data_IF_010227291205
#
_entry.id   IF_010227291205
#
_cell.length_a   1.000
_cell.length_b   1.000
_cell.length_c   1.000
_cell.angle_alpha   90.00
_cell.angle_beta   90.00
_cell.angle_gamma   90.00
#
_symmetry.space_group_name_H-M   'P 1'
#
loop_
_entity.id
_entity.type
_entity.pdbx_description
1 polymer ?
#
# COMPACT_ATOMS: atom_id res chain seq x y z
N UNK A 1 -14.44 -17.51 3.54
CA UNK A 1 -13.45 -17.47 2.30
C UNK A 1 -12.04 -16.72 3.40
N UNK A 2 -10.72 -17.01 3.18
CA UNK A 2 -9.64 -16.60 3.54
C UNK A 2 -8.48 -15.73 2.44
N UNK A 3 -7.84 -15.16 3.53
CA UNK A 3 -6.77 -13.96 2.59
C UNK A 3 -5.94 -15.00 1.84
N UNK A 4 -6.03 -16.15 1.92
CA UNK A 4 -4.57 -17.54 1.51
C UNK A 4 -5.53 -17.71 0.10
N UNK A 5 -7.20 -18.45 0.40
CA UNK A 5 -8.04 -18.46 -0.76
C UNK A 5 -8.08 -17.57 -1.75
N UNK A 6 -7.81 -16.18 -1.40
CA UNK A 6 -8.05 -15.02 -1.79
C UNK A 6 -6.39 -15.38 -3.20
N UNK A 7 -5.35 -15.14 -2.21
CA UNK A 7 -3.69 -15.44 -3.02
C UNK A 7 -4.10 -16.27 -3.99
N UNK A 8 -4.16 -17.70 -3.43
CA UNK A 8 -4.74 -18.82 -4.27
C UNK A 8 -5.29 -18.74 -5.67
N UNK A 9 -6.52 -17.71 -5.80
CA UNK A 9 -7.22 -17.62 -6.76
C UNK A 9 -6.58 -17.09 -8.17
N UNK A 10 -7.02 -17.49 -9.39
CA UNK A 10 -6.41 -17.77 -10.33
C UNK A 10 -6.74 -16.60 -11.64
N UNK A 11 -7.97 -15.86 -11.36
CA UNK A 11 -8.45 -14.92 -11.68
C UNK A 11 -8.00 -13.42 -11.21
N UNK A 12 -8.02 -13.49 -9.84
CA UNK A 12 -7.26 -12.50 -9.36
C UNK A 12 -5.71 -12.37 -9.43
N UNK A 13 -5.13 -13.52 -9.49
CA UNK A 13 -3.66 -13.67 -10.08
C UNK A 13 -3.27 -13.31 -11.39
N UNK A 14 -4.30 -13.74 -12.31
CA UNK A 14 -4.52 -13.39 -13.60
C UNK A 14 -4.53 -11.78 -13.50
N UNK A 15 -5.69 -10.74 -13.02
CA UNK A 15 -5.43 -9.52 -13.04
C UNK A 15 -4.62 -8.77 -12.45
N UNK A 16 -3.86 -8.85 -11.48
CA UNK A 16 -2.88 -8.38 -10.87
C UNK A 16 -1.74 -8.81 -11.73
N UNK A 17 -1.15 -9.86 -12.12
CA UNK A 17 0.12 -10.03 -13.38
C UNK A 17 -0.16 -9.30 -14.41
N UNK A 18 -1.71 -9.16 -15.03
CA UNK A 18 -1.69 -8.35 -16.09
C UNK A 18 -1.62 -6.63 -15.44
N UNK A 19 -2.48 -6.07 -14.85
CA UNK A 19 -1.88 -4.68 -14.30
C UNK A 19 -0.55 -4.52 -14.37
N UNK A 20 0.42 -5.31 -13.43
CA UNK A 20 2.09 -4.98 -13.43
C UNK A 20 2.59 -5.00 -14.99
N UNK A 21 2.31 -6.01 -15.65
CA UNK A 21 2.52 -6.03 -17.02
C UNK A 21 2.08 -4.57 -18.29
N UNK A 22 1.05 -3.73 -17.69
CA UNK A 22 0.20 -3.19 -18.26
C UNK A 22 1.40 -1.37 -17.81
N UNK A 23 1.66 -1.55 -16.71
CA UNK A 23 2.17 -0.51 -15.47
C UNK A 23 3.64 -0.58 -15.89
N UNK A 24 4.34 -1.90 -16.38
CA UNK A 24 5.77 -1.85 -16.75
C UNK A 24 5.94 -1.15 -18.19
N UNK A 25 4.54 -1.96 -19.20
CA UNK A 25 5.05 -1.12 -20.33
C UNK A 25 4.67 -0.07 -20.40
N UNK A 26 4.33 0.80 -19.43
CA UNK A 26 4.24 2.53 -19.71
C UNK A 26 5.06 2.92 -18.82
N UNK A 27 6.10 2.29 -17.92
CA UNK A 27 7.48 2.91 -17.18
C UNK A 27 7.34 3.02 -16.00
N UNK A 28 6.03 2.90 -15.31
CA UNK A 28 5.72 3.00 -14.07
C UNK A 28 6.52 1.85 -12.96
N UNK A 29 6.82 2.52 -11.61
CA UNK A 29 7.53 1.25 -10.57
C UNK A 29 6.65 0.46 -10.46
N UNK A 30 7.11 -0.46 -9.81
CA UNK A 30 6.75 -2.16 -9.34
C UNK A 30 5.18 -1.82 -8.58
N UNK A 31 3.82 -2.77 -9.36
CA UNK A 31 2.85 -2.81 -8.55
C UNK A 31 2.80 -4.58 -8.86
N UNK A 32 3.49 -5.47 -8.51
CA UNK A 32 3.46 -6.64 -8.65
C UNK A 32 3.28 -7.04 -6.98
N UNK A 33 3.13 -8.73 -6.73
CA UNK A 33 2.66 -9.41 -6.13
C UNK A 33 3.56 -9.19 -4.86
N UNK A 34 4.71 -8.59 -5.37
CA UNK A 34 5.63 -8.54 -3.82
C UNK A 34 5.16 -6.94 -3.38
N UNK A 35 4.84 -6.09 -3.93
CA UNK A 35 4.00 -5.07 -3.45
C UNK A 35 2.35 -5.25 -2.73
N UNK A 36 1.88 -6.03 -3.67
CA UNK A 36 0.36 -6.06 -2.58
C UNK A 36 0.39 -6.86 -1.80
N UNK A 37 1.12 -7.53 -1.74
CA UNK A 37 1.42 -9.15 -0.51
C UNK A 37 2.19 -8.32 0.79
N UNK A 38 3.00 -7.06 0.33
CA UNK A 38 3.69 -6.41 1.93
C UNK A 38 2.73 -5.32 1.68
N UNK A 39 2.23 -4.80 0.92
CA UNK A 39 0.46 -3.80 1.50
C UNK A 39 -0.40 -4.88 2.39
N UNK A 40 -0.92 -5.64 2.14
CA UNK A 40 -2.04 -6.76 2.93
C UNK A 40 -1.06 -7.41 3.95
N UNK A 41 -0.06 -7.53 4.55
CA UNK A 41 0.91 -7.69 5.51
C UNK A 41 0.82 -6.76 6.23
N UNK A 42 1.30 -5.51 6.03
CA UNK A 42 1.64 -4.15 7.08
C UNK A 42 0.07 -3.72 7.26
N UNK A 43 -0.71 -3.93 6.67
CA UNK A 43 -2.23 -3.55 6.89
C UNK A 43 -2.84 -4.44 8.13
N UNK A 44 -2.57 -5.88 7.92
CA UNK A 44 -3.29 -6.60 8.82
C UNK A 44 -2.29 -6.45 10.05
N UNK A 45 -0.75 -6.56 9.79
CA UNK A 45 -0.11 -6.21 11.01
C UNK A 45 -0.86 -5.24 12.54
N UNK A 46 -1.01 -4.03 11.78
CA UNK A 46 -1.90 -2.64 12.48
C UNK A 46 -2.85 -3.02 13.27
N UNK A 47 -4.17 -3.50 12.65
CA UNK A 47 -5.27 -4.61 12.99
C UNK A 47 -5.02 -5.35 14.08
N UNK A 48 -3.79 -6.31 13.75
CA UNK A 48 -4.11 -7.21 15.01
C UNK A 48 -3.06 -6.59 16.26
N UNK A 49 -1.79 -5.87 15.61
CA UNK A 49 -1.00 -5.49 17.32
C UNK A 49 -1.88 -4.93 18.28
N UNK A 50 -3.39 -3.82 17.40
CA UNK A 50 -3.97 -3.26 18.16
C UNK A 50 -5.79 -3.95 18.60
N UNK A 51 -4.98 -5.16 18.35
CA UNK A 51 -6.02 -6.50 19.27
C UNK A 51 -7.64 -6.23 18.53
N UNK A 52 -7.65 -6.38 17.19
CA UNK A 52 -9.13 -6.22 16.59
C UNK A 52 -9.07 -8.57 16.26
N UNK A 53 -10.79 -8.08 16.12
CA UNK A 53 -10.76 -10.00 15.89
C UNK A 53 -10.23 -10.02 14.64
N UNK A 54 -10.18 -11.14 14.60
CA UNK A 54 -8.80 -12.10 13.64
C UNK A 54 -9.76 -11.80 12.12
N UNK A 55 -11.13 -11.86 12.10
CA UNK A 55 -11.66 -11.82 10.60
C UNK A 55 -11.95 -10.37 9.84
N UNK A 56 -11.34 -9.24 10.98
CA UNK A 56 -11.25 -7.96 10.35
C UNK A 56 -10.18 -8.16 9.81
N UNK A 57 -8.85 -8.49 10.81
CA UNK A 57 -7.64 -8.44 10.23
C UNK A 57 -7.31 -9.25 8.46
N UNK A 58 -8.42 -9.77 8.69
CA UNK A 58 -8.07 -11.01 7.53
C UNK A 58 -8.87 -10.36 6.53
N UNK A 59 -9.84 -9.43 6.35
CA UNK A 59 -10.53 -8.60 5.43
C UNK A 59 -10.13 -7.48 5.37
N UNK A 60 -8.92 -7.09 5.87
CA UNK A 60 -7.87 -5.79 5.65
C UNK A 60 -6.68 -6.75 4.72
N UNK A 61 -6.41 -7.73 5.19
CA UNK A 61 -5.48 -8.29 4.20
C UNK A 61 -6.04 -8.46 2.88
N UNK A 62 -7.08 -8.83 2.41
CA UNK A 62 -7.71 -8.87 1.46
C UNK A 62 -7.75 -7.41 0.64
N UNK A 63 -8.30 -6.49 1.28
CA UNK A 63 -8.11 -5.41 0.49
C UNK A 63 -6.74 -4.69 0.68
N UNK A 64 -5.56 -5.05 1.60
CA UNK A 64 -4.77 -4.67 1.02
C UNK A 64 -4.24 -5.35 -0.33
N UNK A 65 -4.41 -6.53 -0.68
CA UNK A 65 -4.34 -7.13 -1.90
C UNK A 65 -4.87 -6.76 -2.85
N UNK A 66 -5.72 -6.04 -2.60
CA UNK A 66 -6.77 -5.98 -3.98
C UNK A 66 -6.47 -4.12 -4.03
N UNK A 67 -5.99 -3.59 -3.09
CA UNK A 67 -6.08 -2.02 -3.64
C UNK A 67 -5.79 -1.65 -4.90
N UNK A 68 -4.71 -2.14 -5.77
CA UNK A 68 -4.23 -1.69 -7.05
C UNK A 68 -4.54 -2.48 -8.00
N UNK A 69 -5.64 -3.91 -7.94
CA UNK A 69 -6.14 -4.08 -9.26
C UNK A 69 -6.56 -3.59 -10.00
N UNK A 70 -7.10 -2.15 -9.56
CA UNK A 70 -8.15 -1.50 -10.67
C UNK A 70 -6.83 -0.63 -12.06
N UNK A 71 -5.62 -0.80 -11.61
CA UNK A 71 -4.73 -0.62 -12.33
C UNK A 71 -4.61 -1.52 -13.74
N UNK A 72 -5.27 -2.26 -13.67
CA UNK A 72 -5.80 -3.02 -14.98
C UNK A 72 -6.70 -2.23 -16.21
N UNK A 73 -7.41 -1.32 -15.69
CA UNK A 73 -8.46 -0.84 -16.39
C UNK A 73 -8.08 0.34 -17.01
N UNK A 74 -7.50 0.69 -15.32
CA UNK A 74 -6.85 2.33 -15.72
C UNK A 74 -5.84 3.20 -15.32
N UNK A 75 -4.93 4.12 -15.26
CA UNK A 75 -3.94 4.24 -14.03
C UNK A 75 -4.34 5.59 -13.08
N UNK A 76 -5.37 6.71 -14.02
CA UNK A 76 -6.08 7.32 -13.34
C UNK A 76 -7.16 6.88 -12.16
N UNK A 77 -6.89 7.25 -11.00
CA UNK A 77 -8.52 6.70 -10.23
C UNK A 77 -8.51 5.40 -10.31
N UNK A 78 -7.26 4.76 -10.20
CA UNK A 78 -7.24 3.31 -9.98
C UNK A 78 -7.94 2.71 -9.16
N UNK A 79 -8.04 3.27 -7.85
CA UNK A 79 -7.98 2.96 -6.61
C UNK A 79 -10.13 2.55 -6.49
N UNK A 80 -10.65 3.33 -6.99
CA UNK A 80 -12.50 3.91 -7.41
C UNK A 80 -13.05 2.17 -8.78
N UNK A 81 -11.81 1.71 -9.68
CA UNK A 81 -11.94 0.94 -10.44
C UNK A 81 -11.99 -0.39 -9.93
N UNK A 82 -10.54 -0.07 -8.99
CA UNK A 82 -9.79 -1.39 -7.63
C UNK A 82 -11.46 -1.61 -7.42
N UNK A 83 -11.66 -0.70 -6.17
CA UNK A 83 -12.96 -0.60 -5.59
C UNK A 83 -14.18 -1.29 -6.06
N UNK A 84 -14.19 -1.49 -7.44
CA UNK A 84 -15.70 -1.52 -8.27
C UNK A 84 -14.97 -3.47 -8.43
N UNK A 85 -14.18 -3.79 -9.05
CA UNK A 85 -13.66 -4.66 -9.77
C UNK A 85 -13.50 -6.04 -8.07
N UNK A 86 -13.05 -5.22 -7.05
CA UNK A 86 -13.23 -6.02 -5.61
C UNK A 86 -14.19 -6.30 -5.50
N UNK A 87 -15.76 -5.01 -5.66
CA UNK A 87 -16.92 -5.69 -5.38
C UNK A 87 -17.15 -6.83 -6.09
N UNK A 88 -17.29 -6.82 -7.31
CA UNK A 88 -17.62 -7.77 -8.47
C UNK A 88 -16.73 -9.33 -8.24
N UNK A 89 -15.76 -9.22 -7.66
CA UNK A 89 -14.80 -10.33 -7.42
C UNK A 89 -15.18 -11.07 -5.92
N UNK A 90 -15.58 -10.46 -5.23
CA UNK A 90 -16.20 -11.03 -3.70
C UNK A 90 -17.52 -11.29 -3.58
N UNK A 91 -18.33 -10.52 -4.80
CA UNK A 91 -19.82 -10.79 -4.75
C UNK A 91 -19.76 -12.07 -5.42
N UNK A 92 -18.88 -12.84 -6.75
CA UNK A 92 -19.09 -13.91 -7.52
C UNK A 92 -18.13 -14.88 -6.39
N UNK A 93 -17.09 -14.81 -5.46
CA UNK A 93 -16.92 -15.38 -4.59
C UNK A 93 -17.72 -15.69 -3.17
N UNK A 94 -19.21 -15.06 -3.35
CA UNK A 94 -19.73 -15.45 -2.09
C UNK A 94 -19.40 -14.91 -0.64
N UNK A 95 -18.86 -13.77 -0.74
CA UNK A 95 -18.34 -12.93 0.37
C UNK A 95 -20.03 -12.25 0.70
N UNK A 96 -20.08 -12.35 2.15
CA UNK A 96 -21.05 -11.39 2.63
C UNK A 96 -21.02 -10.28 2.04
N UNK A 97 -22.32 -9.82 1.84
CA UNK A 97 -21.99 -8.05 1.94
C UNK A 97 -21.34 -6.97 2.59
N UNK A 98 -21.94 -7.15 3.90
CA UNK A 98 -21.42 -6.63 4.87
C UNK A 98 -19.96 -6.32 4.56
N UNK A 99 -19.11 -7.62 4.96
CA UNK A 99 -17.92 -8.08 4.36
C UNK A 99 -17.49 -7.31 3.15
N UNK A 100 -18.14 -7.22 1.62
CA UNK A 100 -17.86 -6.93 0.51
C UNK A 100 -17.79 -5.41 0.69
N UNK A 101 -18.58 -4.99 1.47
CA UNK A 101 -18.50 -3.33 1.74
C UNK A 101 -17.56 -3.02 2.38
N UNK A 102 -17.05 -3.43 3.50
CA UNK A 102 -15.92 -3.29 4.21
C UNK A 102 -13.84 -3.49 3.56
N UNK A 103 -14.35 -4.66 2.62
CA UNK A 103 -13.24 -4.61 1.66
C UNK A 103 -13.12 -3.40 0.71
N UNK A 104 -14.51 -3.46 0.27
CA UNK A 104 -14.34 -2.09 -1.02
C UNK A 104 -14.47 -1.18 -0.12
N UNK A 105 -14.76 -0.24 0.60
CA UNK A 105 -13.91 0.68 1.15
C UNK A 105 -12.53 0.96 1.57
N UNK A 106 -12.41 -0.13 2.40
CA UNK A 106 -10.66 -0.15 2.69
C UNK A 106 -10.13 -0.34 1.12
N UNK A 107 -10.16 -0.83 0.19
CA UNK A 107 -9.28 -0.91 -0.97
C UNK A 107 -9.55 0.72 -1.81
N UNK A 108 -10.31 0.98 -1.33
CA UNK A 108 -10.51 2.71 -1.91
C UNK A 108 -9.59 3.32 -1.48
N UNK A 109 -9.29 3.40 0.04
CA UNK A 109 -8.96 3.79 1.06
C UNK A 109 -7.45 3.63 1.32
N UNK A 110 -6.93 2.65 1.24
CA UNK A 110 -5.73 1.75 1.47
C UNK A 110 -4.62 2.78 0.31
N UNK A 111 -4.21 3.84 1.00
CA UNK A 111 -3.31 4.29 0.82
C UNK A 111 -2.05 4.27 1.18
N UNK A 112 -2.23 2.95 2.30
CA UNK A 112 -0.83 2.95 2.81
C UNK A 112 -0.29 2.09 2.01
N UNK A 113 -0.37 2.02 0.85
CA UNK A 113 0.54 1.22 0.17
C UNK A 113 1.67 2.45 -0.11
N UNK A 114 2.09 3.92 0.41
CA UNK A 114 2.80 4.71 0.56
C UNK A 114 4.13 4.67 1.81
N UNK A 115 3.58 3.51 2.66
CA UNK A 115 4.94 2.75 3.50
C UNK A 115 5.42 1.48 2.21
N UNK A 116 5.08 1.00 1.28
CA UNK A 116 6.19 0.71 0.67
C UNK A 116 6.77 1.41 -0.46
N UNK A 117 8.11 2.36 -0.14
CA UNK A 117 8.60 2.70 -0.52
C UNK A 117 10.11 2.09 -0.66
N UNK A 118 10.77 1.83 -1.57
CA UNK A 118 11.85 1.01 -1.51
C UNK A 118 12.37 1.12 -3.04
N UNK A 119 13.97 0.77 -2.80
CA UNK A 119 14.44 0.79 -4.14
C UNK A 119 14.41 -0.35 -5.43
N UNK A 120 13.95 -1.52 -4.67
CA UNK A 120 13.87 -2.46 -5.49
C UNK A 120 12.42 -2.43 -6.24
N UNK A 121 11.47 -1.58 -6.20
CA UNK A 121 10.40 -0.99 -6.82
C UNK A 121 10.70 -0.20 -7.98
N UNK A 122 11.72 0.29 -8.01
CA UNK A 122 11.93 1.09 -9.33
C UNK A 122 12.54 0.21 -10.51
N UNK A 123 11.93 -0.21 -11.83
CA UNK A 123 12.39 -0.93 -13.15
C UNK A 123 13.45 -0.53 -13.94
N UNK A 124 13.19 0.85 -13.86
CA UNK A 124 14.24 2.14 -14.67
C UNK A 124 16.00 1.54 -13.99
N UNK A 125 16.86 1.37 -15.13
CA UNK A 125 18.12 0.70 -14.90
C UNK A 125 18.98 2.09 -14.89
N UNK A 126 18.46 3.11 -16.16
CA UNK A 126 19.03 4.36 -16.45
C UNK A 126 19.02 5.86 -15.49
N UNK A 127 19.73 5.85 -14.31
CA UNK A 127 19.50 6.73 -13.40
C UNK A 127 19.32 8.47 -14.00
N UNK A 128 19.82 8.50 -15.22
CA UNK A 128 19.86 9.65 -15.72
C UNK A 128 18.53 10.23 -16.26
N UNK A 129 17.94 8.58 -16.79
CA UNK A 129 16.50 9.09 -17.13
C UNK A 129 15.01 9.15 -16.17
N UNK A 130 15.78 8.94 -14.51
CA UNK A 130 14.57 8.71 -13.55
C UNK A 130 14.00 10.18 -13.39
N UNK A 131 12.56 9.77 -12.91
CA UNK A 131 11.42 10.80 -12.78
C UNK A 131 11.42 11.11 -10.89
N UNK A 132 10.67 12.00 -11.11
CA UNK A 132 10.65 11.99 -9.55
C UNK A 132 9.96 10.21 -8.54
N UNK A 133 9.20 9.85 -9.05
CA UNK A 133 8.90 8.63 -8.19
C UNK A 133 10.11 7.71 -8.43
N UNK A 134 10.97 7.61 -9.57
CA UNK A 134 12.32 6.48 -9.58
C UNK A 134 13.37 6.99 -8.67
N UNK A 135 13.27 8.49 -8.41
CA UNK A 135 14.20 9.07 -7.70
C UNK A 135 13.66 8.87 -5.72
N UNK A 136 12.66 8.92 -5.48
CA UNK A 136 12.00 8.64 -4.47
C UNK A 136 12.33 7.49 -3.95
N UNK A 137 11.71 6.40 -4.68
CA UNK A 137 11.61 5.08 -4.30
C UNK A 137 13.25 4.78 -4.64
N UNK A 138 13.97 5.06 -5.24
CA UNK A 138 15.57 4.27 -5.38
C UNK A 138 16.23 5.15 -4.35
N UNK A 139 15.96 6.41 -3.79
CA UNK A 139 16.98 6.98 -3.09
C UNK A 139 16.38 6.35 -1.39
N UNK A 140 15.36 5.86 -0.96
CA UNK A 140 14.51 5.02 0.19
C UNK A 140 15.55 3.36 0.69
N UNK A 141 16.59 3.17 1.03
CA UNK A 141 17.36 2.40 1.37
C UNK A 141 16.29 1.34 2.44
N UNK A 142 15.73 1.93 3.49
CA UNK A 142 14.45 1.26 4.30
C UNK A 142 13.37 1.43 4.80
N UNK A 143 12.54 0.95 4.78
CA UNK A 143 11.07 1.49 5.62
C UNK A 143 11.00 0.54 6.07
N UNK A 144 10.63 1.25 7.11
CA UNK A 144 9.84 0.61 8.45
C UNK A 144 8.64 0.65 8.88
N UNK A 145 7.32 0.16 9.37
CA UNK A 145 6.50 0.55 9.93
C UNK A 145 6.28 -0.27 11.30
N UNK A 146 6.25 0.64 12.48
CA UNK A 146 6.07 -0.18 14.03
C UNK A 146 4.90 0.68 14.73
N UNK A 147 4.27 -0.06 15.63
CA UNK A 147 3.34 0.52 16.46
C UNK A 147 4.44 -0.12 18.09
N UNK A 148 3.92 0.99 18.86
CA UNK A 148 5.02 1.11 19.88
C UNK A 148 3.86 0.17 21.18
N UNK A 149 5.28 -0.46 22.08
CA UNK A 149 3.87 -1.62 23.14
C UNK A 149 2.84 -0.99 23.90
N UNK A 150 2.84 0.44 23.81
CA UNK A 150 1.84 1.10 24.77
C UNK A 150 0.41 0.80 23.80
N UNK A 151 0.52 0.83 22.07
CA UNK A 151 -0.50 0.89 21.64
C UNK A 151 -1.09 1.91 21.22
N UNK A 152 0.03 3.03 21.43
CA UNK A 152 -0.42 4.69 21.62
C UNK A 152 -0.04 5.04 19.83
N UNK A 153 0.91 4.88 19.61
CA UNK A 153 1.70 5.32 18.54
C UNK A 153 1.89 4.68 17.31
N UNK A 154 1.78 5.09 15.81
CA UNK A 154 2.32 4.41 14.94
C UNK A 154 3.37 5.32 14.12
N UNK A 155 5.38 4.28 13.88
CA UNK A 155 5.51 4.82 13.59
C UNK A 155 6.14 4.79 12.07
N UNK A 156 6.48 5.31 11.52
CA UNK A 156 6.66 5.21 9.92
C UNK A 156 8.34 6.37 9.52
N UNK A 157 9.35 4.83 9.87
CA UNK A 157 10.57 5.39 9.73
C UNK A 157 11.14 4.76 8.18
N UNK A 158 11.96 5.95 7.42
CA UNK A 158 12.63 6.04 6.07
C UNK A 158 14.18 5.90 6.53
N UNK A 159 15.07 5.29 5.61
CA UNK A 159 16.31 5.88 5.57
C UNK A 159 16.41 5.99 4.33
N UNK A 160 16.32 7.61 3.78
CA UNK A 160 16.80 8.17 2.57
C UNK A 160 18.35 8.39 2.12
N UNK A 161 18.69 8.08 0.96
CA UNK A 161 20.32 8.09 0.31
C UNK A 161 19.96 9.43 -0.21
N UNK A 162 20.66 10.65 0.45
CA UNK A 162 20.01 11.90 0.24
C UNK A 162 21.33 12.17 -0.96
N UNK A 163 22.25 11.48 -1.53
CA UNK A 163 23.28 11.56 -2.91
C UNK A 163 22.04 11.04 -3.61
N UNK A 164 21.04 10.21 -4.16
CA UNK A 164 19.94 10.05 -4.96
C UNK A 164 18.68 10.58 -5.08
N UNK A 165 18.41 11.16 -3.88
CA UNK A 165 17.09 12.11 -4.02
C UNK A 165 17.24 12.98 -2.63
N UNK A 166 16.33 13.91 -2.80
CA UNK A 166 15.97 15.10 -1.84
C UNK A 166 14.87 14.33 -0.75
N UNK A 167 15.31 15.04 0.46
CA UNK A 167 13.85 14.92 1.07
C UNK A 167 12.38 15.30 0.88
N UNK A 168 12.78 16.49 0.22
CA UNK A 168 11.87 17.21 -0.84
C UNK A 168 10.51 16.55 -1.69
N UNK A 169 11.43 15.98 -2.82
CA UNK A 169 11.06 15.16 -3.79
C UNK A 169 9.65 14.42 -2.74
N UNK A 170 10.68 13.52 -1.41
CA UNK A 170 9.82 12.57 -1.14
C UNK A 170 8.45 13.58 -0.51
N UNK A 171 8.64 14.92 -0.12
CA UNK A 171 7.36 15.53 -0.02
C UNK A 171 6.69 15.66 -0.65
N UNK A 172 7.37 16.09 -2.11
CA UNK A 172 6.27 16.77 -3.20
C UNK A 172 5.56 15.33 -3.68
N UNK A 173 5.24 14.32 -3.65
CA UNK A 173 4.66 12.96 -3.98
C UNK A 173 3.63 12.45 -2.67
N UNK A 174 4.34 12.56 -1.83
CA UNK A 174 3.70 11.58 -0.57
C UNK A 174 3.15 12.32 0.49
N UNK A 175 3.57 14.25 0.31
CA UNK A 175 2.49 15.03 1.73
C UNK A 175 1.36 14.47 1.79
N UNK A 176 0.26 14.74 0.92
CA UNK A 176 -1.12 14.49 1.04
C UNK A 176 -1.10 13.38 1.73
N UNK A 177 -0.18 12.36 1.06
CA UNK A 177 -0.26 10.90 1.88
C UNK A 177 -0.13 10.80 2.76
N UNK A 178 1.09 11.32 3.82
CA UNK A 178 1.23 11.43 4.89
C UNK A 178 0.70 12.22 6.15
N UNK A 179 -0.49 12.90 5.33
CA UNK A 179 -1.94 13.64 6.07
C UNK A 179 -2.89 12.87 6.02
N UNK A 180 -3.08 11.75 5.41
CA UNK A 180 -4.20 10.62 5.36
C UNK A 180 -4.01 9.56 6.56
N UNK A 181 -2.69 9.49 6.54
CA UNK A 181 -1.97 8.09 7.37
C UNK A 181 -2.23 8.76 8.57
N UNK A 182 -1.73 10.41 9.26
CA UNK A 182 -2.10 10.82 10.37
C UNK A 182 -3.56 10.55 10.85
N UNK A 183 -4.51 11.51 9.88
CA UNK A 183 -5.99 10.68 10.16
C UNK A 183 -6.21 9.42 10.37
N UNK A 184 -5.87 8.80 9.64
CA UNK A 184 -6.44 6.92 9.26
C UNK A 184 -5.86 6.62 11.17
N UNK A 185 -4.50 7.04 11.56
CA UNK A 185 -3.58 6.70 12.82
C UNK A 185 -4.98 7.15 14.27
N UNK A 186 -5.21 8.70 13.87
CA UNK A 186 -6.17 9.29 14.79
C UNK A 186 -7.34 8.32 14.90
N UNK A 187 -8.00 8.21 13.78
CA UNK A 187 -9.48 7.16 14.07
C UNK A 187 -9.15 5.90 15.06
N UNK A 188 -7.99 5.11 14.72
CA UNK A 188 -7.21 3.68 15.07
C UNK A 188 -7.40 4.30 16.77
N UNK A 189 -7.15 5.73 17.04
CA UNK A 189 -6.56 5.89 18.56
C UNK A 189 -5.22 5.85 19.10
N UNK A 190 -4.50 5.94 17.35
CA UNK A 190 -2.92 6.43 17.50
C UNK A 190 -2.51 7.81 16.97
N UNK A 191 -1.23 7.87 18.06
CA UNK A 191 -0.66 8.97 17.20
C UNK A 191 0.16 8.76 15.97
N UNK A 192 0.46 9.48 14.66
CA UNK A 192 1.43 9.38 13.52
C UNK A 192 2.92 9.94 13.70
N UNK A 193 3.38 9.31 13.93
CA UNK A 193 5.32 10.00 12.96
C UNK A 193 5.78 8.99 12.20
N UNK A 194 6.24 10.46 11.31
CA UNK A 194 7.00 9.97 10.49
C UNK A 194 8.15 10.57 11.06
N UNK A 195 9.39 9.56 10.73
CA UNK A 195 10.78 9.53 10.51
C UNK A 195 11.55 9.86 9.19
N UNK A 196 12.67 10.72 9.20
CA UNK A 196 13.50 10.37 7.86
C UNK A 196 15.04 10.59 8.32
N UNK A 197 15.46 9.46 8.17
CA UNK A 197 17.14 9.97 8.44
C UNK A 197 17.42 9.99 10.08
N UNK A 198 16.50 9.77 10.69
CA UNK A 198 16.50 9.82 12.46
C UNK A 198 16.13 11.21 12.88
N UNK A 199 15.83 11.87 11.94
CA UNK A 199 15.02 13.03 11.85
C UNK A 199 13.33 13.20 12.34
N UNK A 200 12.56 13.28 13.32
CA UNK A 200 11.12 13.46 13.49
C UNK A 200 10.96 14.59 13.02
N UNK A 201 9.61 14.42 11.43
CA UNK A 201 8.87 15.22 10.92
C UNK A 201 7.37 15.57 11.31
N UNK A 202 7.16 14.94 11.60
CA UNK A 202 5.69 15.16 12.08
C UNK A 202 5.67 13.75 12.82
#
# INVERSE_FOLDING_TARGET
MTYEEIRQDKAIHTYIAQADASLSALGFTEHSFAHVTAVAEKAGYILQTLGYPERMVELTKIAGYLHDIGNLVNRVDHSQSGAVMAFRILDNMGFEPEEIALITMAAALIRADKSDVRRSRVRNTDISTFDIHDRVNYSVTKSELKINEAHTLIKLKLTVDTHMGSVMDYFEIFMARMILCRKAAEKLGLQFKLMINEQQLI
#
